data_IF_759056963189
#
_entry.id   IF_759056963189
#
_cell.length_a   1.000
_cell.length_b   1.000
_cell.length_c   1.000
_cell.angle_alpha   90.00
_cell.angle_beta   90.00
_cell.angle_gamma   90.00
#
_symmetry.space_group_name_H-M   'P 1'
#
loop_
_entity.id
_entity.type
_entity.pdbx_description
1 polymer ?
#
# COMPACT_ATOMS: atom_id res chain seq x y z
N UNK A 1 -13.05 5.00 17.82
CA UNK A 1 -14.04 4.30 18.13
C UNK A 1 -14.81 4.19 19.96
N UNK A 2 -13.72 5.20 20.73
CA UNK A 2 -14.39 5.17 22.06
C UNK A 2 -13.95 4.35 22.89
N UNK A 3 -14.24 3.29 22.66
CA UNK A 3 -14.08 1.67 23.67
C UNK A 3 -12.94 2.43 24.86
N UNK A 4 -13.22 1.77 25.88
CA UNK A 4 -12.55 1.71 27.29
C UNK A 4 -12.26 -0.09 27.69
N UNK A 5 -10.75 -0.19 27.51
CA UNK A 5 -10.29 -1.63 27.67
C UNK A 5 -9.14 -1.47 29.37
N UNK A 6 -9.80 -2.03 30.03
CA UNK A 6 -8.39 -1.93 31.41
C UNK A 6 -7.35 -2.82 30.70
N UNK A 7 -6.66 -2.24 31.81
CA UNK A 7 -4.89 -3.02 31.32
C UNK A 7 -5.08 -4.72 30.83
N UNK A 8 -5.57 -5.56 31.89
CA UNK A 8 -5.97 -7.06 31.96
C UNK A 8 -6.63 -7.16 30.17
N UNK A 9 -7.26 -6.45 29.84
CA UNK A 9 -7.95 -6.55 28.72
C UNK A 9 -7.28 -6.06 27.51
N UNK A 10 -6.57 -5.31 27.40
CA UNK A 10 -5.36 -4.59 26.65
C UNK A 10 -4.30 -5.67 26.20
N UNK A 11 -3.76 -6.70 27.45
CA UNK A 11 -2.92 -7.11 26.90
C UNK A 11 -3.86 -8.92 26.55
N UNK A 12 -5.14 -9.24 27.00
CA UNK A 12 -5.66 -10.06 25.71
C UNK A 12 -6.31 -9.75 25.05
N UNK A 13 -6.39 -8.68 24.34
CA UNK A 13 -6.41 -8.08 22.98
C UNK A 13 -5.17 -8.32 21.63
N UNK A 14 -4.13 -7.55 22.60
CA UNK A 14 -3.34 -7.87 21.73
C UNK A 14 -2.54 -10.02 21.74
N UNK A 15 -3.52 -10.49 22.67
CA UNK A 15 -2.76 -11.93 22.17
C UNK A 15 -4.00 -12.45 20.91
N UNK A 16 -5.52 -12.04 21.50
CA UNK A 16 -6.69 -11.80 20.44
C UNK A 16 -6.40 -11.16 18.80
N UNK A 17 -5.68 -10.15 18.53
CA UNK A 17 -5.61 -9.53 17.16
C UNK A 17 -3.78 -9.92 17.06
N UNK A 18 -3.29 -10.57 17.54
CA UNK A 18 -2.08 -11.01 17.06
C UNK A 18 -1.84 -11.50 15.62
N UNK A 19 -2.72 -12.50 15.13
CA UNK A 19 -3.18 -12.88 13.64
C UNK A 19 -3.36 -11.83 12.83
N UNK A 20 -4.21 -11.17 13.27
CA UNK A 20 -4.80 -9.68 12.58
C UNK A 20 -3.76 -9.08 11.85
N UNK A 21 -2.52 -8.88 12.98
CA UNK A 21 -1.39 -7.64 12.91
C UNK A 21 -0.36 -8.54 11.96
N UNK A 22 -0.39 -9.89 12.15
CA UNK A 22 0.83 -10.69 11.11
C UNK A 22 0.01 -10.79 10.09
N UNK A 23 -1.31 -10.74 9.37
CA UNK A 23 -1.58 -10.29 8.28
C UNK A 23 -1.50 -8.82 7.55
N UNK A 24 -1.83 -8.06 8.28
CA UNK A 24 -1.61 -6.60 8.27
C UNK A 24 -0.40 -6.39 7.45
N UNK A 25 0.85 -6.28 8.44
CA UNK A 25 2.36 -6.34 8.44
C UNK A 25 2.63 -7.08 6.56
N UNK A 26 2.21 -8.26 6.71
CA UNK A 26 2.88 -8.90 5.80
C UNK A 26 2.16 -8.66 4.27
N UNK A 27 0.84 -8.25 4.47
CA UNK A 27 0.08 -7.68 3.30
C UNK A 27 0.64 -5.68 2.90
N UNK A 28 1.11 -5.43 4.08
CA UNK A 28 1.85 -4.14 3.62
C UNK A 28 3.25 -4.65 2.67
N UNK A 29 4.37 -5.41 3.21
CA UNK A 29 5.33 -5.88 2.86
C UNK A 29 5.03 -6.67 1.41
N UNK A 30 3.96 -7.19 1.39
CA UNK A 30 3.50 -7.99 0.06
C UNK A 30 3.77 -6.68 -1.45
N UNK A 31 2.71 -5.62 -1.18
CA UNK A 31 2.57 -4.90 -1.87
C UNK A 31 2.87 -3.70 -1.73
N UNK A 32 4.22 -3.38 -0.88
CA UNK A 32 5.38 -2.60 -0.92
C UNK A 32 6.14 -2.86 -1.79
N UNK A 33 6.53 -4.40 -1.40
CA UNK A 33 7.96 -4.78 -2.26
C UNK A 33 8.47 -4.19 -3.57
N UNK A 34 7.89 -3.61 -4.63
CA UNK A 34 8.27 -3.33 -5.43
C UNK A 34 8.67 -2.12 -5.45
N UNK A 35 8.48 -1.06 -4.54
CA UNK A 35 8.92 0.58 -4.19
C UNK A 35 9.94 0.21 -3.12
N UNK A 36 9.85 -0.83 -2.36
CA UNK A 36 11.30 -0.56 -0.93
C UNK A 36 12.13 -1.50 -1.86
N UNK A 37 12.27 -2.79 -2.80
CA UNK A 37 13.51 -3.14 -3.42
C UNK A 37 13.96 -1.88 -4.49
N UNK A 38 13.16 -1.23 -5.07
CA UNK A 38 13.91 0.32 -5.95
C UNK A 38 14.25 1.04 -5.16
N UNK A 39 13.77 1.40 -3.64
CA UNK A 39 14.45 2.27 -3.41
C UNK A 39 15.89 1.99 -2.39
N UNK A 40 15.76 0.57 -2.40
CA UNK A 40 17.54 0.02 -1.80
C UNK A 40 18.69 -0.28 -2.63
N UNK A 41 17.40 -0.63 -4.11
CA UNK A 41 18.88 -0.35 -5.47
C UNK A 41 19.44 1.29 -5.40
N UNK A 42 18.70 1.72 -5.54
CA UNK A 42 19.11 3.37 -5.96
C UNK A 42 19.89 3.96 -4.36
N UNK A 43 19.24 3.32 -3.39
CA UNK A 43 20.43 3.60 -2.42
C UNK A 43 22.01 2.93 -2.47
N UNK A 44 21.88 1.80 -2.68
CA UNK A 44 23.16 0.72 -3.10
C UNK A 44 24.15 1.57 -3.73
N UNK A 45 23.22 1.63 -5.12
CA UNK A 45 23.84 2.86 -6.20
C UNK A 45 24.82 3.82 -6.13
N UNK A 46 24.09 4.63 -5.05
CA UNK A 46 24.82 6.36 -4.29
C UNK A 46 25.90 5.94 -3.33
N UNK A 47 26.48 4.56 -2.79
CA UNK A 47 27.40 4.38 -2.17
C UNK A 47 28.40 3.64 -3.04
N UNK A 48 29.30 4.90 -3.37
CA UNK A 48 29.98 4.87 -4.60
C UNK A 48 31.40 3.42 -3.75
N UNK A 49 31.41 3.11 -2.48
CA UNK A 49 32.15 2.12 -2.00
C UNK A 49 31.64 1.02 -1.86
N UNK A 50 30.12 0.69 -2.23
CA UNK A 50 29.49 -0.83 -1.80
C UNK A 50 29.92 -1.59 -3.27
N UNK A 51 30.95 -2.49 -3.80
CA UNK A 51 30.21 -3.13 -5.11
C UNK A 51 29.67 -4.29 -5.21
N UNK A 52 28.87 -4.36 -4.25
CA UNK A 52 27.50 -5.43 -3.92
C UNK A 52 26.14 -4.41 -3.41
N UNK A 53 25.47 -4.47 -4.19
CA UNK A 53 24.06 -4.41 -3.60
C UNK A 53 24.06 -4.74 -2.12
N UNK A 54 24.29 -3.82 -1.11
CA UNK A 54 24.14 -4.47 0.16
C UNK A 54 22.42 -4.57 1.08
N UNK A 55 21.75 -4.95 0.25
CA UNK A 55 20.42 -5.35 0.48
C UNK A 55 20.44 -6.33 2.28
N UNK A 56 21.47 -6.18 2.62
CA UNK A 56 21.18 -6.81 4.41
C UNK A 56 20.35 -6.00 5.68
N UNK A 57 20.31 -4.94 4.93
CA UNK A 57 19.51 -4.30 5.79
C UNK A 57 17.29 -4.05 5.04
N UNK A 58 17.40 -4.83 4.09
CA UNK A 58 15.88 -5.31 3.94
C UNK A 58 14.63 -5.52 4.54
N UNK A 59 14.23 -4.82 5.07
CA UNK A 59 13.21 -4.98 6.47
C UNK A 59 11.89 -5.44 6.03
N UNK A 60 12.24 -6.11 4.93
CA UNK A 60 10.83 -6.60 4.29
C UNK A 60 10.51 -8.12 4.07
N UNK A 61 9.44 -8.83 4.29
CA UNK A 61 9.22 -10.18 4.47
C UNK A 61 9.70 -11.06 3.54
N UNK A 62 9.18 -10.41 2.27
CA UNK A 62 9.53 -11.25 0.58
C UNK A 62 11.14 -11.42 1.07
N UNK A 63 11.51 -10.45 0.94
CA UNK A 63 13.44 -10.46 1.53
C UNK A 63 13.66 -11.56 2.19
N UNK A 64 13.26 -11.82 3.45
CA UNK A 64 13.45 -12.38 4.46
C UNK A 64 12.82 -14.30 3.98
N UNK A 65 11.60 -14.24 3.08
CA UNK A 65 11.66 -15.47 2.84
C UNK A 65 12.48 -15.92 1.98
N UNK A 66 12.68 -15.33 0.73
CA UNK A 66 14.07 -15.52 0.05
C UNK A 66 15.45 -16.03 0.55
N UNK A 67 16.00 -15.58 1.69
CA UNK A 67 16.54 -15.79 2.40
C UNK A 67 16.87 -17.14 3.27
N UNK A 68 15.48 -17.31 4.23
CA UNK A 68 15.44 -18.39 4.93
C UNK A 68 15.18 -19.62 3.82
N UNK A 69 14.39 -19.20 2.88
CA UNK A 69 14.26 -20.60 1.40
C UNK A 69 15.10 -20.35 0.29
N UNK A 70 16.66 -20.37 0.61
CA UNK A 70 17.25 -20.75 -0.81
C UNK A 70 17.03 -20.53 -1.86
N UNK A 71 15.84 -21.63 -2.39
CA UNK A 71 15.52 -22.05 -3.64
C UNK A 71 14.23 -20.89 -3.78
N UNK A 72 13.81 -20.00 -2.90
CA UNK A 72 12.71 -19.38 -3.82
C UNK A 72 13.43 -18.15 -4.32
N UNK A 73 12.49 -17.65 -5.67
CA UNK A 73 12.86 -16.20 -5.97
C UNK A 73 11.52 -15.90 -5.81
N UNK A 74 11.43 -14.39 -6.13
CA UNK A 74 10.72 -13.24 -5.72
C UNK A 74 9.15 -14.04 -5.85
N UNK A 75 8.78 -14.49 -7.34
CA UNK A 75 7.23 -15.01 -7.19
C UNK A 75 7.02 -16.22 -6.59
N UNK A 76 8.05 -17.11 -5.83
CA UNK A 76 7.49 -18.07 -4.68
C UNK A 76 7.25 -17.24 -3.64
N UNK A 77 8.61 -16.23 -3.19
CA UNK A 77 8.59 -15.93 -1.86
C UNK A 77 6.99 -14.46 -1.88
N UNK A 78 6.56 -14.16 -2.59
CA UNK A 78 5.63 -13.75 -3.06
C UNK A 78 4.16 -14.39 -2.72
N UNK A 79 4.16 -15.34 -3.23
CA UNK A 79 3.29 -16.46 -3.07
C UNK A 79 3.21 -17.10 -1.92
N UNK A 80 4.41 -17.47 -0.78
CA UNK A 80 3.91 -18.07 0.16
C UNK A 80 4.24 -17.12 1.46
N UNK A 81 4.05 -15.72 0.55
CA UNK A 81 3.45 -14.78 1.96
C UNK A 81 2.17 -14.57 1.90
N UNK A 82 1.30 -14.64 0.36
CA UNK A 82 -0.01 -14.55 0.21
C UNK A 82 -0.69 -16.40 0.91
N UNK A 83 -0.27 -17.32 1.26
CA UNK A 83 0.05 -18.06 1.96
C UNK A 83 -0.11 -17.91 3.02
N UNK A 84 0.64 -17.15 3.96
CA UNK A 84 0.79 -16.91 4.95
C UNK A 84 -0.24 -16.20 5.14
N UNK A 85 -0.56 -14.76 4.83
CA UNK A 85 -1.88 -13.68 5.05
C UNK A 85 -2.78 -14.27 5.06
N UNK A 86 -3.14 -14.98 4.36
CA UNK A 86 -5.04 -16.08 4.00
C UNK A 86 -4.51 -16.98 5.11
N UNK A 87 -3.53 -17.60 5.76
CA UNK A 87 -3.43 -18.44 7.21
C UNK A 87 -4.10 -17.47 7.98
N UNK A 88 -3.30 -16.63 8.27
CA UNK A 88 -3.60 -15.71 9.46
C UNK A 88 -4.99 -15.14 9.38
N UNK A 89 -5.67 -14.37 8.49
CA UNK A 89 -7.02 -13.72 8.31
C UNK A 89 -7.80 -14.71 9.04
N UNK A 90 -7.61 -16.36 8.08
CA UNK A 90 -8.56 -17.35 8.24
C UNK A 90 -8.44 -17.47 9.91
N UNK A 91 -7.43 -18.14 10.94
CA UNK A 91 -7.12 -17.86 12.23
C UNK A 91 -7.78 -16.65 12.69
N UNK A 92 -7.74 -15.40 12.39
CA UNK A 92 -8.13 -14.26 13.29
C UNK A 92 -9.52 -14.41 12.84
N UNK A 93 -10.17 -14.46 11.65
CA UNK A 93 -11.87 -14.83 11.46
C UNK A 93 -12.38 -15.65 12.53
N UNK A 94 -11.61 -17.25 13.02
CA UNK A 94 -12.22 -17.78 13.67
C UNK A 94 -11.99 -17.32 15.38
N UNK A 95 -11.24 -16.19 15.51
CA UNK A 95 -10.77 -15.69 16.91
C UNK A 95 -12.07 -14.89 17.11
N UNK A 96 -12.61 -13.93 15.98
CA UNK A 96 -13.70 -13.48 15.86
C UNK A 96 -14.94 -13.86 16.38
N UNK A 97 -15.21 -14.64 15.55
CA UNK A 97 -16.63 -15.15 15.67
C UNK A 97 -16.74 -16.21 16.98
N UNK A 98 -15.21 -16.53 18.02
CA UNK A 98 -15.35 -17.21 18.86
C UNK A 98 -15.68 -16.19 20.40
N UNK A 99 -14.97 -14.78 20.09
CA UNK A 99 -15.45 -13.78 20.96
C UNK A 99 -16.47 -13.02 21.33
N UNK A 100 -17.44 -13.44 19.95
CA UNK A 100 -18.30 -12.71 19.79
C UNK A 100 -19.82 -13.64 20.98
N UNK A 101 -19.68 -14.98 21.18
CA UNK A 101 -20.47 -15.02 21.80
C UNK A 101 -19.78 -15.78 23.55
N UNK A 102 -18.57 -14.99 24.26
CA UNK A 102 -17.76 -15.34 24.79
C UNK A 102 -18.40 -13.77 26.02
N UNK A 103 -19.59 -14.50 26.76
CA UNK A 103 -19.96 -13.16 27.81
C UNK A 103 -19.08 -13.36 28.61
N UNK A 104 -17.63 -13.82 28.93
CA UNK A 104 -16.73 -13.21 30.00
C UNK A 104 -15.73 -12.15 29.61
N UNK A 105 -16.06 -11.51 28.59
CA UNK A 105 -15.19 -10.57 27.75
C UNK A 105 -16.04 -9.38 27.34
N UNK A 106 -15.49 -8.39 28.15
CA UNK A 106 -16.68 -6.81 27.57
C UNK A 106 -16.89 -6.53 26.20
N UNK A 107 -17.76 -6.23 26.37
CA UNK A 107 -18.57 -5.31 24.99
C UNK A 107 -17.18 -4.79 24.41
N UNK A 108 -16.55 -3.51 24.97
CA UNK A 108 -15.18 -2.91 24.43
C UNK A 108 -14.50 -3.92 23.87
N UNK A 109 -13.95 -4.99 24.67
CA UNK A 109 -13.14 -5.74 23.78
C UNK A 109 -13.38 -6.57 22.30
N UNK A 110 -14.54 -7.48 22.67
CA UNK A 110 -15.34 -7.80 21.75
C UNK A 110 -15.50 -6.77 20.42
N UNK A 111 -15.86 -5.64 20.49
CA UNK A 111 -16.21 -4.30 20.05
C UNK A 111 -14.69 -4.27 18.86
N UNK A 112 -13.23 -4.19 19.69
CA UNK A 112 -12.43 -4.10 19.53
C UNK A 112 -11.54 -4.44 18.52
N UNK A 113 -11.67 -6.15 18.95
CA UNK A 113 -11.21 -7.20 18.17
C UNK A 113 -12.10 -7.47 16.67
N UNK A 114 -13.53 -7.28 16.74
CA UNK A 114 -14.41 -7.32 15.61
C UNK A 114 -14.07 -6.01 14.23
N UNK A 115 -12.99 -4.90 15.15
CA UNK A 115 -13.12 -3.76 14.12
C UNK A 115 -12.07 -4.18 13.39
N UNK A 116 -11.23 -4.82 14.03
CA UNK A 116 -9.83 -5.06 13.03
C UNK A 116 -10.10 -6.04 11.86
N UNK A 117 -10.97 -6.65 11.75
CA UNK A 117 -11.39 -7.67 10.13
C UNK A 117 -11.46 -6.21 9.39
N UNK A 118 -11.83 -4.93 9.47
CA UNK A 118 -12.27 -4.02 8.65
C UNK A 118 -10.66 -3.16 8.58
N UNK A 119 -9.88 -2.97 9.13
CA UNK A 119 -8.62 -3.10 9.08
C UNK A 119 -7.66 -3.86 7.91
N UNK A 120 -7.69 -4.79 8.14
CA UNK A 120 -7.26 -6.23 6.91
C UNK A 120 -7.51 -5.84 5.65
N UNK A 121 -9.28 -5.90 5.39
CA UNK A 121 -9.68 -5.70 3.92
C UNK A 121 -9.42 -3.95 3.86
N UNK A 122 -9.24 -3.03 4.74
CA UNK A 122 -9.19 -1.40 4.09
C UNK A 122 -7.66 -1.86 3.86
N UNK A 123 -6.96 -2.30 4.63
CA UNK A 123 -5.01 -2.06 4.03
C UNK A 123 -5.52 -2.86 2.74
N UNK A 124 -5.45 -3.84 2.32
CA UNK A 124 -5.66 -4.43 1.04
C UNK A 124 -6.12 -3.35 -0.02
N UNK A 125 -7.34 -3.23 -0.01
CA UNK A 125 -7.54 -2.23 -0.69
C UNK A 125 -7.10 -0.90 -0.88
N UNK A 126 -6.67 -0.45 0.34
CA UNK A 126 -5.81 0.68 0.02
C UNK A 126 -4.56 0.07 -0.61
N UNK A 127 -3.64 -0.59 -0.39
CA UNK A 127 -2.51 -1.41 -0.74
C UNK A 127 -2.37 -1.52 -2.35
N UNK A 128 -3.99 -1.60 -2.79
CA UNK A 128 -4.20 -1.98 -4.03
C UNK A 128 -4.19 -1.08 -4.66
N UNK A 129 -4.20 0.12 -4.62
CA UNK A 129 -4.71 1.69 -5.19
C UNK A 129 -4.42 3.07 -4.97
N UNK A 130 -3.45 3.03 -3.64
CA UNK A 130 -2.70 3.60 -2.78
C UNK A 130 -1.48 4.83 -3.95
N UNK A 131 -1.75 5.70 -4.13
CA UNK A 131 -0.23 6.38 -5.04
C UNK A 131 0.90 6.46 -4.61
N UNK A 132 1.09 5.88 -2.89
CA UNK A 132 2.07 5.57 -2.14
C UNK A 132 3.23 4.01 -3.35
N UNK A 133 2.05 3.16 -3.49
CA UNK A 133 2.52 1.67 -4.15
C UNK A 133 2.52 1.94 -5.59
N UNK A 134 1.69 2.74 -5.85
CA UNK A 134 1.38 2.92 -7.41
C UNK A 134 1.57 4.20 -7.80
N UNK A 135 2.46 4.71 -8.64
CA UNK A 135 3.06 6.15 -8.79
C UNK A 135 2.46 6.51 -9.85
N UNK A 136 1.50 5.92 -10.40
CA UNK A 136 0.81 5.63 -11.85
C UNK A 136 -0.64 6.63 -11.67
N UNK A 137 -0.78 5.96 -9.96
CA UNK A 137 -2.26 6.71 -9.80
C UNK A 137 -2.04 7.98 -9.01
N UNK A 138 -2.73 8.96 -10.04
CA UNK A 138 -3.13 10.28 -8.88
C UNK A 138 -4.15 10.26 -7.80
N UNK A 139 -4.37 11.40 -7.16
CA UNK A 139 -5.33 11.77 -6.48
C UNK A 139 -6.64 12.08 -7.28
N UNK A 140 -7.62 12.25 -6.44
CA UNK A 140 -8.55 12.96 -6.71
C UNK A 140 -8.54 14.20 -7.11
N UNK A 141 -9.49 15.05 -8.08
CA UNK A 141 -9.13 16.79 -8.20
C UNK A 141 -9.68 17.14 -7.38
N UNK A 142 -10.05 17.20 -6.16
CA UNK A 142 -10.77 17.64 -4.42
C UNK A 142 -9.16 17.44 -4.08
N UNK A 143 -8.86 16.23 -4.02
CA UNK A 143 -7.66 16.28 -3.18
C UNK A 143 -6.44 16.98 -3.40
N UNK A 144 -6.00 17.35 -4.53
CA UNK A 144 -5.09 18.08 -5.80
C UNK A 144 -5.22 19.53 -5.22
N UNK A 145 -6.73 19.77 -4.88
CA UNK A 145 -7.06 21.24 -5.13
C UNK A 145 -6.47 21.52 -3.68
N UNK A 146 -6.92 20.86 -2.57
CA UNK A 146 -6.55 20.84 -1.38
C UNK A 146 -5.13 21.02 -1.07
N UNK A 147 -4.36 19.89 -1.60
CA UNK A 147 -3.02 20.12 -2.15
C UNK A 147 -2.16 21.72 -2.44
N UNK A 148 -2.82 22.01 -3.13
CA UNK A 148 -2.69 23.61 -4.09
C UNK A 148 -3.03 24.44 -3.24
N UNK A 149 -3.40 24.30 -2.13
CA UNK A 149 -4.09 25.67 -1.24
C UNK A 149 -5.31 26.19 -1.83
N UNK A 150 -6.19 25.88 -2.91
CA UNK A 150 -7.46 25.90 -3.00
C UNK A 150 -8.32 26.02 -2.31
N UNK A 151 -8.24 26.85 -1.39
CA UNK A 151 -9.78 26.77 -0.25
C UNK A 151 -11.34 26.93 -1.20
N UNK A 152 -11.82 25.81 -1.65
CA UNK A 152 -12.98 25.60 -1.91
C UNK A 152 -13.90 27.28 -1.24
N UNK A 153 -14.65 27.85 -1.72
CA UNK A 153 -15.55 28.53 -0.98
C UNK A 153 -16.60 27.70 -0.19
N UNK A 154 -16.51 27.80 0.93
CA UNK A 154 -17.53 27.56 1.80
C UNK A 154 -18.75 27.26 1.23
N UNK A 155 -19.37 27.06 1.05
CA UNK A 155 -21.07 27.11 0.56
C UNK A 155 -21.52 27.73 1.87
N UNK A 156 -22.30 29.01 1.95
CA UNK A 156 -22.48 29.37 3.30
C UNK A 156 -23.93 28.80 3.14
N UNK A 157 -24.53 28.20 4.12
CA UNK A 157 -25.68 27.41 4.38
C UNK A 157 -26.60 28.69 4.33
N UNK A 158 -26.56 29.35 3.65
CA UNK A 158 -27.96 30.48 3.04
C UNK A 158 -28.98 29.49 2.47
N UNK A 159 -29.91 29.78 3.02
CA UNK A 159 -31.55 29.70 2.85
C UNK A 159 -32.32 30.00 0.92
N UNK A 160 -33.00 29.11 0.60
CA UNK A 160 -33.04 29.35 -1.09
C UNK A 160 -34.14 30.50 -0.77
N UNK A 161 -33.44 31.53 -2.04
CA UNK A 161 -33.51 31.85 -3.50
C UNK A 161 -33.17 33.36 -3.89
N UNK A 162 -33.45 33.71 -5.33
CA UNK A 162 -33.45 34.48 -5.64
C UNK A 162 -32.22 34.98 -6.38
N UNK A 163 -31.88 34.40 -6.97
CA UNK A 163 -31.53 35.59 -8.99
C UNK A 163 -30.03 36.17 -9.17
N UNK A 164 -28.92 35.77 -8.71
CA UNK A 164 -28.06 36.34 -10.02
C UNK A 164 -26.36 36.99 -9.17
N UNK A 165 -26.12 35.95 -9.70
CA UNK A 165 -24.58 37.05 -10.82
C UNK A 165 -24.34 36.06 -11.66
N UNK A 166 -24.62 36.13 -13.15
CA UNK A 166 -23.46 35.48 -14.40
C UNK A 166 -22.04 37.00 -14.00
N UNK A 167 -21.31 36.30 -13.77
CA UNK A 167 -19.75 36.66 -14.46
C UNK A 167 -19.29 35.70 -15.25
N UNK A 168 -18.87 35.84 -16.55
CA UNK A 168 -18.33 35.09 -17.48
C UNK A 168 -17.33 35.79 -18.13
N UNK A 169 -16.34 34.98 -18.25
CA UNK A 169 -15.40 34.94 -19.18
C UNK A 169 -14.17 35.83 -19.02
N UNK A 170 -12.79 35.44 -18.63
CA UNK A 170 -12.05 36.08 -19.87
C UNK A 170 -10.50 35.86 -19.15
N UNK A 171 -9.88 34.91 -19.28
CA UNK A 171 -8.23 34.97 -19.62
C UNK A 171 -7.76 33.58 -20.44
N UNK A 172 -8.04 34.03 -21.84
CA UNK A 172 -7.48 33.38 -23.31
C UNK A 172 -5.97 33.42 -23.05
N UNK A 173 -4.93 32.45 -23.46
CA UNK A 173 -3.91 32.20 -24.58
C UNK A 173 -2.83 32.90 -24.18
N UNK A 174 -2.18 32.10 -23.61
CA UNK A 174 -0.44 32.19 -24.44
C UNK A 174 0.55 31.41 -23.42
N UNK A 175 1.22 30.45 -23.96
CA UNK A 175 2.49 30.05 -23.98
C UNK A 175 1.95 28.47 -24.48
N UNK A 176 3.01 27.94 -26.09
CA UNK A 176 2.88 27.56 -26.76
C UNK A 176 3.96 26.37 -26.10
N UNK A 177 3.92 25.56 -25.77
CA UNK A 177 5.25 24.16 -25.63
C UNK A 177 4.58 23.06 -26.53
N UNK A 178 5.72 22.43 -27.13
CA UNK A 178 5.92 21.51 -28.51
C UNK A 178 5.35 20.02 -28.22
N UNK A 179 5.19 19.70 -29.26
CA UNK A 179 5.19 17.55 -28.99
C UNK A 179 6.34 17.37 -28.86
N UNK A 180 6.33 16.44 -27.65
CA UNK A 180 6.98 15.13 -27.27
C UNK A 180 7.51 14.35 -28.20
N UNK A 181 8.08 14.48 -29.34
CA UNK A 181 9.14 13.50 -29.92
C UNK A 181 8.93 12.52 -29.92
N UNK A 182 8.16 10.92 -29.81
CA UNK A 182 8.10 9.74 -29.65
C UNK A 182 9.79 9.27 -30.20
N UNK A 183 11.01 9.17 -29.27
CA UNK A 183 11.90 8.15 -29.61
C UNK A 183 11.44 7.22 -29.88
N UNK A 184 11.33 6.62 -31.26
CA UNK A 184 11.90 5.30 -31.58
C UNK A 184 13.18 4.60 -31.62
N UNK A 185 13.37 4.14 -30.47
CA UNK A 185 14.86 3.15 -30.64
C UNK A 185 14.25 1.56 -30.97
N UNK A 186 13.75 1.42 -32.46
CA UNK A 186 13.92 -0.10 -32.72
C UNK A 186 15.42 -0.15 -32.24
N UNK A 187 15.75 -1.98 -30.89
CA UNK A 187 16.76 -2.44 -31.26
C UNK A 187 16.66 -3.42 -32.16
N UNK A 188 17.66 -3.06 -33.33
CA UNK A 188 18.24 -4.46 -34.06
C UNK A 188 18.97 -5.28 -32.98
N UNK A 189 18.48 -6.48 -33.26
CA UNK A 189 19.53 -7.48 -32.66
C UNK A 189 19.73 -8.06 -33.97
N UNK A 190 21.07 -7.56 -34.43
CA UNK A 190 21.94 -8.37 -35.66
C UNK A 190 22.38 -9.79 -34.47
N UNK A 191 22.39 -11.01 -35.68
CA UNK A 191 22.54 -12.53 -35.49
C UNK A 191 24.46 -12.64 -35.18
N UNK A 192 24.41 -13.50 -34.35
CA UNK A 192 26.53 -14.18 -34.65
C UNK A 192 25.51 -15.73 -33.67
N UNK A 193 25.56 -16.56 -34.55
CA UNK A 193 26.80 -17.30 -35.40
C UNK A 193 27.44 -17.91 -34.23
N UNK A 194 27.17 -18.98 -33.07
CA UNK A 194 28.33 -20.29 -33.44
C UNK A 194 27.65 -21.56 -33.02
N UNK A 195 27.64 -22.67 -33.64
CA UNK A 195 28.55 -23.35 -34.56
C UNK A 195 29.22 -23.96 -33.45
N UNK A 196 29.17 -24.85 -33.02
CA UNK A 196 30.05 -26.99 -33.24
C UNK A 196 29.25 -27.29 -32.21
N UNK A 197 28.64 -28.55 -33.10
CA UNK A 197 29.45 -29.35 -33.41
C UNK A 197 30.35 -30.23 -32.19
N UNK A 198 29.56 -31.12 -31.37
CA UNK A 198 30.07 -32.90 -30.90
C UNK A 198 28.54 -33.51 -30.59
#
# INVERSE_FOLDING_TARGET
MGLKLSAPERAKAEDLTRPAYFALVLQNDLYSWEREYREAQAQALNDEQSQSIDVTNMMNAIWVLMQEHNHLDIAGAQELCRIKIKQYTTEYIQIVENVKGDQSLSVDLVKYVEALKYDIVGQAAWCMTCPRNHPDISFTEEQLEWMRGVVLPVAESGTPNSKALKVRSALSDSTTRMPIVASNRKMSLAKSHSGTEH
#
